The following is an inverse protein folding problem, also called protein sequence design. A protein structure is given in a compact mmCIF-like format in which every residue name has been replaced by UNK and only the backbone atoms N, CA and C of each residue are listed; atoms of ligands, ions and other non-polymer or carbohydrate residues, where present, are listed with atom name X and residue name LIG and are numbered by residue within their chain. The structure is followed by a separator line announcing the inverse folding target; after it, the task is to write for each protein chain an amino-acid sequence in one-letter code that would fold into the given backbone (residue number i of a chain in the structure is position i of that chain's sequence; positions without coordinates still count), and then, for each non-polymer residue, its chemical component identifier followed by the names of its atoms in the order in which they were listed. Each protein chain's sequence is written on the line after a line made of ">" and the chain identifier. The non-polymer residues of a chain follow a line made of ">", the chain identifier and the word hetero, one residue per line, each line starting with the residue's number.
data_IF_530702454464
#
_entry.id   IF_530702454464
#
_cell.length_a   1.000
_cell.length_b   1.000
_cell.length_c   1.000
_cell.angle_alpha   90.00
_cell.angle_beta   90.00
_cell.angle_gamma   90.00
#
_symmetry.space_group_name_H-M   'P 1'
#
loop_
_entity.id
_entity.type
_entity.pdbx_description
1 polymer ?
#
# COMPACT_ATOMS: atom_id res chain seq x y z
N UNK A 1 -58.83 -55.45 6.71
CA UNK A 1 -57.54 -55.98 6.34
C UNK A 1 -56.80 -54.60 6.07
N UNK A 2 -55.69 -54.23 6.88
CA UNK A 2 -54.78 -52.71 6.71
C UNK A 2 -53.75 -53.57 6.22
N UNK A 3 -52.99 -52.76 5.46
CA UNK A 3 -51.81 -52.02 4.77
C UNK A 3 -51.35 -50.91 5.29
N UNK A 4 -50.38 -50.77 5.48
CA UNK A 4 -49.12 -49.57 5.87
C UNK A 4 -48.78 -49.20 4.96
N UNK A 5 -48.85 -47.56 4.61
CA UNK A 5 -48.73 -46.90 3.64
C UNK A 5 -46.85 -46.44 3.97
N UNK A 6 -45.55 -46.92 3.67
CA UNK A 6 -44.55 -46.12 3.84
C UNK A 6 -44.39 -44.86 3.57
N UNK A 7 -43.61 -44.25 4.58
CA UNK A 7 -43.24 -42.69 4.29
C UNK A 7 -41.99 -42.80 3.97
N UNK A 8 -42.03 -42.12 2.55
CA UNK A 8 -40.47 -42.27 2.07
C UNK A 8 -39.84 -41.10 2.94
N UNK A 9 -38.81 -40.57 3.77
CA UNK A 9 -38.29 -39.19 3.87
C UNK A 9 -37.73 -39.00 3.12
N UNK A 10 -38.12 -37.73 2.79
CA UNK A 10 -37.20 -37.39 1.62
C UNK A 10 -36.00 -36.63 2.35
N UNK A 11 -34.26 -37.21 2.08
CA UNK A 11 -33.44 -36.21 3.06
C UNK A 11 -33.04 -35.29 2.06
N UNK A 12 -34.07 -33.80 2.48
CA UNK A 12 -33.27 -33.11 2.24
C UNK A 12 -32.60 -31.85 2.20
N UNK A 13 -31.23 -32.71 2.64
CA UNK A 13 -29.75 -31.92 2.91
C UNK A 13 -29.89 -30.80 2.05
N UNK A 14 -30.13 -29.43 2.12
CA UNK A 14 -29.83 -28.37 1.28
C UNK A 14 -28.46 -28.18 2.08
N UNK A 15 -27.19 -28.48 1.21
CA UNK A 15 -26.17 -27.68 1.40
C UNK A 15 -26.29 -26.30 1.99
N UNK A 16 -26.23 -25.79 2.76
CA UNK A 16 -26.25 -24.42 3.60
C UNK A 16 -24.62 -23.83 2.63
N UNK A 17 -25.20 -22.73 2.26
CA UNK A 17 -24.22 -21.98 1.01
C UNK A 17 -23.69 -20.93 2.46
N UNK A 18 -22.37 -21.72 2.37
CA UNK A 18 -21.20 -21.28 3.09
C UNK A 18 -21.22 -19.37 3.61
N UNK A 19 -21.73 -18.95 4.49
CA UNK A 19 -22.23 -17.33 4.12
C UNK A 19 -20.86 -16.67 3.90
N UNK A 20 -21.10 -15.68 2.52
CA UNK A 20 -20.12 -14.78 1.55
C UNK A 20 -19.68 -14.38 3.31
N UNK A 21 -18.26 -14.18 3.01
CA UNK A 21 -17.52 -13.19 4.47
C UNK A 21 -17.69 -11.89 3.88
N UNK A 22 -17.72 -10.79 4.87
CA UNK A 22 -18.14 -9.64 4.71
C UNK A 22 -17.19 -8.96 3.91
N UNK A 23 -17.45 -8.33 2.75
CA UNK A 23 -16.67 -7.71 1.92
C UNK A 23 -17.23 -6.48 2.80
N UNK A 24 -15.73 -5.72 2.38
CA UNK A 24 -15.40 -4.08 3.07
C UNK A 24 -14.88 -3.24 2.17
N UNK A 25 -16.28 -3.01 1.43
CA UNK A 25 -16.47 -2.22 -0.01
C UNK A 25 -15.55 -0.65 -0.03
N UNK A 26 -15.84 -0.21 1.08
CA UNK A 26 -15.23 1.05 1.59
C UNK A 26 -13.77 0.85 1.70
N UNK A 27 -12.81 0.04 2.21
CA UNK A 27 -11.61 -0.12 2.33
C UNK A 27 -11.23 -0.63 1.00
N UNK A 28 -11.74 -1.59 -0.22
CA UNK A 28 -11.75 -1.63 -1.43
C UNK A 28 -11.49 -0.33 -1.96
N UNK A 29 -12.19 0.37 -2.01
CA UNK A 29 -12.07 2.08 -2.58
C UNK A 29 -11.23 3.16 -2.16
N UNK A 30 -10.84 2.27 -0.98
CA UNK A 30 -9.94 3.58 -0.04
C UNK A 30 -8.35 3.14 -0.87
N UNK A 31 -8.33 1.62 -0.99
CA UNK A 31 -7.01 0.98 -1.68
C UNK A 31 -7.00 1.43 -3.17
N UNK A 32 -8.03 1.46 -3.90
CA UNK A 32 -7.94 2.17 -5.44
C UNK A 32 -7.76 3.33 -5.30
N UNK A 33 -8.39 4.14 -4.31
CA UNK A 33 -7.89 5.77 -4.49
C UNK A 33 -6.29 5.91 -3.93
N UNK A 34 -5.59 5.30 -2.77
CA UNK A 34 -4.75 5.19 -2.35
C UNK A 34 -3.52 4.88 -3.70
N UNK A 35 -3.50 3.97 -4.59
CA UNK A 35 -3.47 3.83 -6.02
C UNK A 35 -3.02 4.36 -6.68
N UNK A 36 -3.98 4.82 -7.10
CA UNK A 36 -4.14 6.53 -8.06
C UNK A 36 -3.81 7.31 -7.97
N UNK A 37 -3.77 7.79 -6.44
CA UNK A 37 -2.59 8.99 -5.96
C UNK A 37 -1.56 8.47 -6.09
N UNK A 38 -1.03 7.49 -6.00
CA UNK A 38 0.27 7.01 -6.81
C UNK A 38 0.96 7.58 -7.87
N UNK A 39 -0.06 7.68 -9.16
CA UNK A 39 0.16 8.55 -10.62
C UNK A 39 1.00 9.54 -9.93
N UNK A 40 0.18 10.79 -9.61
CA UNK A 40 0.11 11.90 -9.49
C UNK A 40 1.75 12.10 -8.63
N UNK A 41 1.68 11.01 -7.68
CA UNK A 41 3.37 11.77 -6.77
C UNK A 41 4.80 11.06 -7.29
N UNK A 42 4.48 10.49 -8.54
CA UNK A 42 5.08 9.80 -9.15
C UNK A 42 5.35 10.68 -10.54
N UNK A 43 4.54 11.12 -11.22
CA UNK A 43 4.19 12.03 -11.55
C UNK A 43 4.96 13.46 -10.98
N UNK A 44 5.10 13.68 -10.13
CA UNK A 44 5.92 14.73 -9.54
C UNK A 44 7.80 14.72 -9.93
N UNK A 45 7.89 13.54 -9.93
CA UNK A 45 9.31 13.66 -9.82
C UNK A 45 9.88 14.07 -11.43
N UNK A 46 9.22 14.27 -12.31
CA UNK A 46 9.30 15.03 -13.56
C UNK A 46 9.86 16.27 -13.31
N UNK A 47 9.02 16.99 -12.46
CA UNK A 47 9.57 18.23 -12.13
C UNK A 47 9.10 18.50 -10.30
N UNK A 48 9.96 18.20 -9.60
CA UNK A 48 9.72 18.30 -8.58
C UNK A 48 9.43 19.84 -7.82
N UNK A 49 9.81 20.84 -8.50
CA UNK A 49 9.33 22.07 -8.30
C UNK A 49 8.39 22.69 -8.86
N UNK A 50 7.51 21.59 -8.91
CA UNK A 50 5.78 22.22 -9.50
C UNK A 50 5.24 22.10 -8.36
N UNK A 51 4.35 23.28 -7.59
CA UNK A 51 4.46 23.20 -5.99
C UNK A 51 2.59 22.36 -6.44
N UNK A 52 1.97 22.74 -6.96
CA UNK A 52 0.97 21.30 -6.81
C UNK A 52 1.38 20.17 -7.30
N UNK A 53 1.77 19.62 -7.76
CA UNK A 53 2.46 18.25 -7.93
C UNK A 53 3.69 17.93 -6.69
N UNK A 54 3.77 18.60 -6.25
CA UNK A 54 5.15 18.83 -4.56
C UNK A 54 4.02 18.37 -3.94
N UNK A 55 2.69 19.16 -3.70
CA UNK A 55 1.94 19.20 -2.75
C UNK A 55 1.50 17.84 -2.57
N UNK A 56 0.86 17.49 -3.70
CA UNK A 56 0.74 16.32 -3.39
C UNK A 56 1.70 15.30 -3.20
N UNK A 57 2.70 15.12 -3.30
CA UNK A 57 3.99 14.21 -2.97
C UNK A 57 4.07 14.48 -1.75
N UNK A 58 4.00 15.72 -0.83
CA UNK A 58 4.05 16.10 0.43
C UNK A 58 3.16 15.01 1.43
N UNK A 59 1.71 15.44 0.98
CA UNK A 59 0.63 14.66 1.55
C UNK A 59 0.43 13.30 1.50
N UNK A 60 1.24 13.06 0.38
CA UNK A 60 1.00 11.14 0.34
C UNK A 60 2.30 10.81 1.15
N UNK A 61 3.36 11.66 1.26
CA UNK A 61 4.65 10.87 2.32
C UNK A 61 4.04 11.08 3.34
N UNK A 62 3.14 11.67 3.98
CA UNK A 62 2.64 11.70 5.80
C UNK A 62 1.29 10.06 6.17
N UNK A 63 0.84 9.72 4.88
CA UNK A 63 -0.17 8.78 4.94
C UNK A 63 -0.47 7.68 4.12
N UNK A 64 -0.40 7.95 2.52
CA UNK A 64 -0.36 7.21 1.85
C UNK A 64 -0.71 5.67 2.04
N UNK A 65 1.13 5.59 2.66
CA UNK A 65 1.64 4.33 2.43
C UNK A 65 1.33 3.60 4.15
N UNK A 66 0.82 4.55 5.12
CA UNK A 66 0.38 3.92 6.59
C UNK A 66 -0.89 3.48 6.29
N UNK A 67 -1.73 4.37 5.78
CA UNK A 67 -3.44 3.97 5.59
C UNK A 67 -3.07 2.20 4.61
N UNK A 68 -2.27 2.27 3.82
CA UNK A 68 -2.24 1.37 2.65
C UNK A 68 -1.62 0.20 3.55
N UNK A 69 -0.61 0.01 4.78
CA UNK A 69 -0.59 -1.22 5.27
C UNK A 69 -1.11 -1.35 6.18
N UNK A 70 -1.78 -0.42 6.76
CA UNK A 70 -3.28 -0.64 7.95
C UNK A 70 -4.30 -1.54 6.82
N UNK A 71 -4.77 -1.18 5.79
CA UNK A 71 -5.76 -1.81 4.79
C UNK A 71 -4.97 -2.99 4.88
N UNK A 72 -3.87 -3.69 4.49
CA UNK A 72 -3.09 -4.99 4.02
C UNK A 72 -2.97 -5.61 4.84
N UNK A 73 -2.94 -5.64 6.25
CA UNK A 73 -3.10 -5.87 7.68
C UNK A 73 -3.98 -6.32 8.01
N UNK A 74 -5.08 -5.73 7.87
CA UNK A 74 -6.52 -5.82 8.25
C UNK A 74 -7.14 -7.20 6.98
N UNK A 75 -7.16 -7.01 5.78
CA UNK A 75 -7.30 -8.22 5.25
C UNK A 75 -6.17 -9.36 4.74
N UNK A 76 -5.24 -9.28 5.45
CA UNK A 76 -4.08 -10.54 6.00
C UNK A 76 -5.10 -10.91 6.77
N UNK A 77 -5.38 -10.14 8.25
CA UNK A 77 -5.73 -11.36 9.20
C UNK A 77 -6.69 -11.62 9.09
N UNK A 78 -8.20 -11.01 7.76
CA UNK A 78 -9.19 -11.49 7.67
C UNK A 78 -8.84 -13.09 7.34
N UNK A 79 -7.92 -12.90 6.11
CA UNK A 79 -7.44 -14.43 5.61
C UNK A 79 -7.68 -15.36 6.16
N UNK A 80 -6.30 -15.33 7.26
CA UNK A 80 -6.08 -15.76 8.14
C UNK A 80 -6.66 -16.96 8.80
N UNK A 81 -7.87 -15.85 9.24
CA UNK A 81 -9.18 -16.25 9.90
C UNK A 81 -10.10 -17.36 9.16
N UNK A 82 -10.20 -16.63 7.76
CA UNK A 82 -11.00 -17.64 6.97
C UNK A 82 -10.09 -19.36 6.23
N UNK A 83 -9.13 -18.67 6.06
CA UNK A 83 -8.11 -19.80 5.23
C UNK A 83 -6.89 -20.81 5.67
N UNK A 84 -6.89 -20.29 7.46
CA UNK A 84 -5.73 -20.45 7.99
C UNK A 84 -4.62 -20.39 7.45
N UNK A 85 -3.30 -20.31 8.33
CA UNK A 85 -2.22 -19.45 7.85
C UNK A 85 -1.06 -20.52 6.94
N UNK A 86 -1.24 -21.84 6.49
CA UNK A 86 -0.65 -22.35 5.77
C UNK A 86 -1.26 -22.07 3.73
N UNK A 87 -2.45 -22.03 3.56
CA UNK A 87 -3.28 -21.51 3.04
C UNK A 87 -3.05 -19.86 2.74
N UNK A 88 -3.22 -18.74 3.30
CA UNK A 88 -3.22 -17.69 3.25
C UNK A 88 -2.19 -17.15 2.93
N UNK A 89 -0.52 -17.77 3.64
CA UNK A 89 0.42 -17.23 3.30
C UNK A 89 1.01 -17.89 1.74
N UNK A 90 0.65 -19.08 1.12
CA UNK A 90 0.89 -19.81 0.00
C UNK A 90 0.27 -18.67 -1.21
N UNK A 91 -0.86 -18.20 -0.68
CA UNK A 91 -2.25 -17.61 -1.95
C UNK A 91 -1.32 -15.95 -1.98
N UNK A 92 -0.56 -15.68 -0.47
CA UNK A 92 -0.54 -14.60 -1.09
C UNK A 92 1.26 -14.01 -1.48
N UNK A 93 2.05 -15.18 -1.32
CA UNK A 93 3.19 -14.70 -1.79
C UNK A 93 3.10 -15.20 -3.25
N UNK A 94 2.19 -16.34 -3.79
CA UNK A 94 2.15 -16.41 -5.35
C UNK A 94 1.63 -14.93 -5.79
N UNK A 95 0.40 -14.28 -4.95
CA UNK A 95 0.00 -13.29 -5.87
C UNK A 95 0.46 -11.95 -6.02
N UNK A 96 1.78 -12.00 -4.74
CA UNK A 96 2.29 -10.56 -4.63
C UNK A 96 3.83 -10.94 -5.38
N UNK A 97 4.55 -12.74 -5.48
CA UNK A 97 6.04 -12.52 -5.75
C UNK A 97 5.98 -12.79 -7.39
N UNK A 98 4.90 -13.35 -7.72
CA UNK A 98 4.81 -13.72 -9.01
C UNK A 98 5.21 -12.13 -9.84
N UNK A 99 4.11 -11.32 -9.62
CA UNK A 99 4.07 -10.67 -10.46
C UNK A 99 5.59 -9.57 -9.81
N UNK A 100 5.73 -9.05 -8.55
CA UNK A 100 7.25 -8.60 -8.04
C UNK A 100 8.48 -8.86 -8.79
N UNK A 101 8.03 -10.54 -9.14
CA UNK A 101 9.98 -10.63 -10.06
C UNK A 101 9.24 -10.52 -11.38
N UNK A 102 8.45 -10.45 -11.56
CA UNK A 102 8.02 -10.50 -13.35
C UNK A 102 8.34 -8.81 -13.10
N UNK A 103 7.70 -7.55 -12.68
CA UNK A 103 8.14 -6.65 -12.58
C UNK A 103 9.38 -5.95 -12.46
N UNK A 104 10.12 -6.74 -11.65
CA UNK A 104 11.56 -6.12 -11.28
C UNK A 104 12.25 -6.80 -12.60
N UNK A 105 11.96 -8.20 -13.25
CA UNK A 105 12.80 -8.06 -14.16
C UNK A 105 12.63 -7.38 -15.74
N UNK A 106 11.33 -7.50 -15.69
CA UNK A 106 10.81 -7.16 -17.19
C UNK A 106 10.95 -5.17 -17.31
N UNK A 107 9.97 -4.58 -16.05
CA UNK A 107 9.38 -3.42 -16.03
C UNK A 107 10.57 -2.58 -15.26
N UNK A 108 11.43 -2.55 -14.59
CA UNK A 108 12.13 -2.02 -13.72
C UNK A 108 13.69 -1.73 -15.02
N UNK A 109 13.75 -2.32 -15.58
CA UNK A 109 15.27 -2.63 -15.95
C UNK A 109 14.60 -0.95 -17.13
N UNK A 110 13.48 -1.19 -18.20
CA UNK A 110 13.55 -0.34 -19.21
C UNK A 110 12.48 0.98 -18.90
N UNK A 111 11.77 0.81 -17.04
CA UNK A 111 11.85 2.18 -16.70
C UNK A 111 12.56 2.91 -16.07
N UNK A 112 13.53 2.39 -15.44
CA UNK A 112 15.14 3.01 -15.12
C UNK A 112 15.90 3.83 -16.32
N UNK A 113 15.81 3.12 -17.14
CA UNK A 113 16.43 3.40 -18.54
C UNK A 113 15.96 4.87 -19.14
N UNK A 114 14.21 4.81 -19.26
CA UNK A 114 13.62 5.76 -19.23
C UNK A 114 13.93 7.05 -18.80
N UNK A 115 14.04 6.89 -17.13
CA UNK A 115 14.35 7.63 -16.09
C UNK A 115 15.53 8.51 -16.58
N UNK A 116 16.60 7.53 -16.74
CA UNK A 116 17.81 8.24 -16.75
C UNK A 116 17.79 8.47 -17.91
N UNK A 117 17.22 8.60 -19.26
CA UNK A 117 17.41 9.34 -20.61
C UNK A 117 16.34 10.66 -20.07
N UNK A 118 15.49 10.78 -19.26
CA UNK A 118 14.62 12.04 -19.19
C UNK A 118 16.10 12.95 -18.45
N UNK A 119 16.54 12.70 -17.55
CA UNK A 119 17.29 13.50 -16.43
C UNK A 119 18.84 13.97 -16.99
N UNK A 120 19.18 13.04 -17.99
CA UNK A 120 20.44 12.93 -18.47
C UNK A 120 20.46 12.90 -19.80
N UNK A 121 22.17 12.83 -20.47
CA UNK A 121 22.54 12.91 -21.97
C UNK A 121 21.84 11.22 -22.37
N UNK A 122 20.93 11.32 -23.37
CA UNK A 122 19.95 9.82 -23.79
C UNK A 122 21.74 8.77 -23.63
N UNK A 123 21.48 7.57 -23.83
CA UNK A 123 22.37 6.58 -24.26
C UNK A 123 20.91 5.26 -24.29
N UNK A 124 22.06 4.20 -25.28
CA UNK A 124 21.34 3.00 -25.80
C UNK A 124 20.57 2.26 -24.87
N UNK A 125 19.96 1.52 -24.49
CA UNK A 125 19.13 0.53 -23.69
C UNK A 125 20.55 -0.78 -23.26
N UNK A 126 21.37 -0.99 -24.20
CA UNK A 126 22.54 -1.59 -24.36
C UNK A 126 23.31 -1.59 -23.71
N UNK A 127 23.77 -0.03 -23.71
CA UNK A 127 25.11 1.01 -22.87
C UNK A 127 24.09 1.09 -21.77
N UNK A 128 23.04 1.39 -21.70
CA UNK A 128 22.74 1.30 -19.73
C UNK A 128 22.56 -0.15 -19.25
N UNK A 129 21.97 -1.33 -19.74
CA UNK A 129 22.66 -2.41 -19.25
C UNK A 129 23.91 -3.11 -18.93
N UNK A 130 24.90 -2.46 -19.43
CA UNK A 130 26.16 -2.64 -19.37
C UNK A 130 27.03 -1.27 -18.29
N UNK A 131 25.79 -0.85 -17.58
CA UNK A 131 26.22 0.48 -16.69
C UNK A 131 27.09 1.24 -17.31
N UNK A 132 26.75 1.73 -18.12
CA UNK A 132 27.80 3.22 -18.84
C UNK A 132 27.30 3.94 -18.74
N UNK A 133 27.48 5.19 -17.59
CA UNK A 133 26.99 6.36 -17.40
C UNK A 133 26.16 6.48 -16.22
N UNK A 134 26.05 5.30 -15.76
CA UNK A 134 25.26 5.29 -14.62
C UNK A 134 25.36 6.08 -13.30
N UNK A 135 26.79 6.03 -13.19
CA UNK A 135 27.56 6.50 -12.10
C UNK A 135 27.21 8.32 -11.91
N UNK A 136 26.95 8.71 -11.04
CA UNK A 136 26.25 9.66 -10.43
C UNK A 136 25.36 10.60 -11.72
N UNK A 137 24.58 9.82 -11.96
CA UNK A 137 23.64 10.12 -12.74
C UNK A 137 22.19 10.80 -12.18
N UNK A 138 21.53 11.81 -12.39
CA UNK A 138 20.78 12.12 -12.21
C UNK A 138 19.16 11.55 -12.13
N UNK A 139 18.42 11.79 -11.30
CA UNK A 139 17.02 10.71 -11.10
C UNK A 139 16.60 10.07 -9.97
N UNK A 140 15.27 9.88 -10.49
CA UNK A 140 14.96 8.53 -8.99
C UNK A 140 15.14 7.32 -9.41
N UNK A 141 16.69 6.87 -9.90
CA UNK A 141 16.49 5.82 -10.25
C UNK A 141 17.43 5.30 -9.23
N UNK A 142 16.95 3.30 -8.78
CA UNK A 142 16.98 2.36 -7.96
C UNK A 142 16.63 1.41 -8.11
N UNK A 143 17.54 0.39 -8.09
CA UNK A 143 17.00 -1.35 -8.73
C UNK A 143 15.54 -1.65 -8.50
N UNK A 144 14.81 -1.02 -7.15
CA UNK A 144 13.62 -1.95 -6.44
C UNK A 144 12.75 -0.86 -7.27
N UNK A 145 13.04 0.78 -7.78
CA UNK A 145 11.79 1.10 -7.65
C UNK A 145 11.07 1.97 -6.84
N UNK A 146 9.12 1.70 -7.28
CA UNK A 146 8.38 1.67 -6.25
C UNK A 146 7.95 0.32 -5.57
N UNK A 147 8.78 -0.87 -6.33
CA UNK A 147 8.25 -1.92 -6.33
C UNK A 147 8.84 -2.83 -4.92
N UNK A 148 9.31 -1.81 -4.22
CA UNK A 148 10.04 -1.82 -2.64
C UNK A 148 8.29 -2.58 -1.56
N UNK A 149 7.35 -1.60 -1.69
CA UNK A 149 6.27 -2.16 -1.56
C UNK A 149 5.26 -3.34 -1.70
N UNK A 150 5.66 -3.84 -2.87
CA UNK A 150 5.55 -5.54 -2.73
C UNK A 150 6.82 -6.18 -2.40
N UNK A 151 7.73 -6.01 -2.34
CA UNK A 151 8.48 -6.45 -1.00
C UNK A 151 8.58 -6.82 0.57
N UNK A 152 7.89 -5.58 0.83
CA UNK A 152 7.49 -5.22 1.85
C UNK A 152 6.08 -6.17 2.52
N UNK A 153 5.27 -6.25 1.33
CA UNK A 153 3.85 -7.07 1.61
C UNK A 153 4.14 -8.45 1.50
N UNK A 154 5.10 -8.78 0.48
CA UNK A 154 5.54 -9.96 0.63
C UNK A 154 6.15 -10.52 1.92
N UNK A 155 6.96 -9.72 2.32
CA UNK A 155 7.74 -10.21 3.47
C UNK A 155 6.98 -10.54 5.04
N UNK A 156 5.87 -9.17 5.20
CA UNK A 156 4.62 -8.86 5.73
C UNK A 156 3.70 -10.31 5.74
N UNK A 157 4.07 -10.91 4.46
CA UNK A 157 2.87 -12.16 4.20
C UNK A 157 3.15 -13.40 5.19
N UNK A 158 4.69 -13.76 5.00
CA UNK A 158 5.63 -14.61 5.68
C UNK A 158 5.65 -14.22 7.38
N UNK A 159 5.30 -12.96 7.60
CA UNK A 159 5.17 -13.09 9.38
C UNK A 159 3.81 -12.68 9.36
N UNK A 160 3.34 -12.70 8.76
CA UNK A 160 1.62 -12.53 9.31
C UNK A 160 0.90 -13.72 10.33
N UNK A 161 1.37 -15.08 9.89
CA UNK A 161 1.16 -16.15 11.33
C UNK A 161 1.21 -15.50 12.63
N UNK A 162 2.61 -15.18 12.73
CA UNK A 162 3.55 -14.62 13.91
C UNK A 162 2.42 -13.56 14.77
N UNK A 163 2.39 -12.36 13.54
CA UNK A 163 1.67 -11.63 13.70
C UNK A 163 0.36 -11.32 14.61
N UNK A 164 -0.28 -12.28 13.70
CA UNK A 164 -1.59 -13.09 14.12
C UNK A 164 -1.60 -13.51 15.68
N UNK A 165 -0.54 -14.33 16.11
CA UNK A 165 -0.66 -14.43 17.21
C UNK A 165 -0.60 -13.75 18.31
N UNK A 166 0.49 -12.72 17.94
CA UNK A 166 0.71 -12.04 18.85
C UNK A 166 -0.55 -11.40 19.16
N UNK A 167 -1.19 -10.73 18.11
CA UNK A 167 -2.13 -10.00 18.42
C UNK A 167 -3.56 -10.73 19.31
N UNK A 168 -3.47 -11.78 19.07
CA UNK A 168 -4.77 -12.85 19.69
C UNK A 168 -4.02 -12.69 21.09
N UNK A 169 -2.81 -12.89 21.60
CA UNK A 169 -2.00 -12.93 22.78
C UNK A 169 -2.44 -11.46 23.54
N UNK A 170 -1.85 -10.09 22.59
CA UNK A 170 -2.06 -8.92 23.41
C UNK A 170 -3.62 -8.79 23.74
N UNK A 171 -4.74 -8.97 22.65
CA UNK A 171 -6.01 -8.92 23.09
C UNK A 171 -6.67 -9.26 24.17
N UNK A 172 -6.13 -11.28 24.23
CA UNK A 172 -6.68 -11.63 25.56
C UNK A 172 -5.60 -11.35 26.89
N UNK A 173 -4.78 -10.79 26.96
CA UNK A 173 -4.31 -10.24 28.04
C UNK A 173 -4.73 -9.01 29.02
N UNK A 174 -5.32 -7.68 27.65
CA UNK A 174 -5.38 -6.42 27.76
C UNK A 174 -7.26 -6.50 28.10
N UNK A 175 -7.87 -6.83 29.10
CA UNK A 175 -9.05 -6.74 29.53
C UNK A 175 -9.37 -5.18 28.73
N UNK A 176 -9.74 -4.98 27.73
CA UNK A 176 -10.23 -3.74 26.79
C UNK A 176 -11.46 -3.27 27.70
N UNK A 177 -11.44 -3.06 28.63
CA UNK A 177 -12.35 -2.13 29.87
C UNK A 177 -12.60 -1.02 28.84
N UNK A 178 -13.80 -0.47 28.48
CA UNK A 178 -14.65 0.48 28.11
C UNK A 178 -13.65 1.60 28.66
N UNK A 179 -12.50 2.13 27.88
CA UNK A 179 -12.01 3.23 27.98
C UNK A 179 -12.33 4.41 27.38
N UNK A 180 -12.39 5.91 27.67
CA UNK A 180 -12.93 6.76 26.71
C UNK A 180 -12.42 6.74 25.27
N UNK A 181 -12.99 6.71 24.07
CA UNK A 181 -12.89 6.53 22.80
C UNK A 181 -11.40 7.61 22.58
N UNK A 182 -11.27 8.81 22.90
CA UNK A 182 -9.79 9.26 22.85
C UNK A 182 -8.64 8.43 23.10
N UNK A 183 -9.45 8.04 24.61
CA UNK A 183 -7.90 7.41 25.23
C UNK A 183 -7.33 6.13 24.46
N UNK A 184 -8.13 5.01 24.10
CA UNK A 184 -8.32 4.33 23.11
C UNK A 184 -7.31 4.55 22.22
N UNK A 185 -7.74 5.80 21.00
CA UNK A 185 -7.05 6.39 20.18
C UNK A 185 -5.66 6.68 20.06
N UNK A 186 -5.69 7.00 21.38
CA UNK A 186 -3.86 7.69 22.14
C UNK A 186 -3.59 6.81 22.12
N UNK A 187 -3.68 5.44 22.91
CA UNK A 187 -2.98 4.11 23.10
C UNK A 187 -2.79 3.20 21.62
N UNK A 188 -3.49 3.60 20.52
CA UNK A 188 -3.31 2.92 19.43
C UNK A 188 -1.63 3.41 18.68
N UNK A 189 -2.44 4.86 19.44
CA UNK A 189 -1.39 6.09 18.54
C UNK A 189 0.22 5.91 19.28
N UNK A 190 0.23 5.20 20.36
CA UNK A 190 1.60 5.65 21.38
C UNK A 190 2.22 4.02 21.20
N UNK A 191 1.17 2.97 20.77
CA UNK A 191 1.83 1.63 20.39
C UNK A 191 2.76 1.69 19.01
N UNK A 192 1.68 2.25 18.15
CA UNK A 192 2.59 2.32 16.55
C UNK A 192 3.94 3.08 16.78
N UNK A 193 3.68 4.29 17.20
CA UNK A 193 5.16 5.08 17.74
C UNK A 193 5.90 4.68 18.25
N UNK A 194 5.97 3.92 19.33
CA UNK A 194 7.00 2.59 20.13
C UNK A 194 7.06 1.63 18.73
N UNK A 195 6.38 0.91 18.22
CA UNK A 195 6.63 -0.07 17.28
C UNK A 195 7.79 0.79 15.79
N UNK A 196 7.58 2.25 15.76
CA UNK A 196 8.07 3.08 14.74
C UNK A 196 9.53 3.21 15.65
N UNK A 197 9.44 3.17 16.75
CA UNK A 197 10.75 3.73 17.21
C UNK A 197 11.54 2.45 17.71
N UNK A 198 10.88 1.17 18.09
CA UNK A 198 11.64 0.22 17.91
C UNK A 198 12.36 -0.41 16.32
N UNK A 199 11.60 -0.06 15.45
CA UNK A 199 11.89 -0.44 13.92
C UNK A 199 13.29 0.50 13.76
N UNK A 200 13.22 1.47 13.82
CA UNK A 200 14.64 2.53 13.67
C UNK A 200 15.65 1.93 14.91
N UNK A 201 15.23 1.89 15.94
CA UNK A 201 16.15 1.02 16.85
C UNK A 201 16.80 0.02 15.84
N UNK A 202 15.94 -1.10 15.58
CA UNK A 202 16.34 -2.16 14.89
C UNK A 202 17.28 -2.32 13.28
N UNK A 203 16.94 -0.90 12.94
CA UNK A 203 17.69 -0.71 11.47
C UNK A 203 19.08 -0.13 12.10
N UNK A 204 19.26 0.88 12.79
CA UNK A 204 20.27 1.18 13.29
C UNK A 204 21.54 0.17 13.67
N UNK A 205 20.92 -0.97 14.63
CA UNK A 205 22.06 -2.18 14.86
C UNK A 205 22.44 -2.27 13.48
N UNK A 206 21.66 -2.71 12.62
CA UNK A 206 22.14 -3.87 11.59
C UNK A 206 22.54 -2.59 10.52
N UNK A 207 22.58 -1.82 9.82
CA UNK A 207 22.37 -1.02 8.84
C UNK A 207 24.10 -1.14 8.50
N UNK A 208 25.29 -1.29 9.12
CA UNK A 208 26.25 -1.55 8.58
C UNK A 208 26.85 -2.36 7.94
N UNK A 209 25.86 -3.40 8.21
CA UNK A 209 25.72 -5.03 8.22
C UNK A 209 25.48 -5.16 6.22
N UNK A 210 24.22 -4.21 5.86
CA UNK A 210 23.50 -3.76 5.37
C UNK A 210 24.55 -2.98 3.74
N UNK A 211 24.10 -3.32 2.36
CA UNK A 211 24.47 -2.71 1.16
C UNK A 211 23.45 -1.04 1.48
N UNK A 212 24.34 -0.48 1.42
CA UNK A 212 23.59 1.49 1.12
C UNK A 212 22.56 1.31 0.39
N UNK A 213 22.19 0.66 -0.96
CA UNK A 213 21.34 0.66 -1.71
C UNK A 213 20.02 0.00 -1.09
N UNK A 214 20.17 -1.10 -0.65
CA UNK A 214 19.17 -1.60 0.48
C UNK A 214 18.34 -0.71 1.61
N UNK A 215 19.00 0.28 2.26
CA UNK A 215 18.78 0.85 3.33
C UNK A 215 17.53 1.12 3.80
N UNK A 216 17.19 2.30 2.40
CA UNK A 216 15.93 2.88 2.38
C UNK A 216 14.57 1.50 2.41
N UNK A 217 14.62 0.48 1.53
CA UNK A 217 13.94 -0.79 1.66
C UNK A 217 13.73 -1.14 2.72
N UNK A 218 15.24 -1.82 3.70
CA UNK A 218 14.68 -2.03 5.08
C UNK A 218 14.20 -1.38 6.36
N UNK A 219 14.54 -0.45 6.42
CA UNK A 219 13.91 1.06 6.98
C UNK A 219 12.57 0.57 6.55
N UNK A 220 12.12 1.52 5.41
CA UNK A 220 10.57 1.91 5.26
C UNK A 220 10.18 0.06 5.52
N UNK A 221 10.32 -1.04 5.55
CA UNK A 221 9.94 -2.57 5.68
C UNK A 221 9.69 -2.28 7.40
N UNK A 222 10.65 -2.35 7.96
CA UNK A 222 10.64 -1.55 9.70
C UNK A 222 9.55 -1.04 9.96
N UNK A 223 9.78 0.61 9.28
CA UNK A 223 8.78 1.91 9.63
C UNK A 223 7.39 1.35 10.00
N UNK A 224 6.89 0.63 8.47
CA UNK A 224 5.93 0.47 8.43
C UNK A 224 4.98 -0.55 8.95
N UNK A 225 6.00 -1.58 9.66
CA UNK A 225 5.44 -2.92 10.17
C UNK A 225 4.06 -2.58 11.32
N UNK A 226 4.34 -1.60 12.14
CA UNK A 226 3.55 -1.44 13.28
C UNK A 226 1.86 -1.41 12.29
N UNK A 227 2.28 0.14 11.69
CA UNK A 227 0.99 0.01 10.84
C UNK A 227 0.44 -1.59 10.43
N UNK A 228 0.95 -2.05 10.11
CA UNK A 228 0.24 -3.50 9.04
C UNK A 228 -0.43 -4.17 10.47
N UNK A 229 0.58 -4.18 11.76
CA UNK A 229 -0.17 -5.07 12.41
C UNK A 229 -1.40 -3.86 13.27
N UNK A 230 -1.17 -3.11 13.49
CA UNK A 230 -2.45 -2.37 13.78
C UNK A 230 -3.88 -2.52 13.14
N UNK A 231 -3.75 -3.14 11.75
CA UNK A 231 -4.26 -3.42 10.30
C UNK A 231 -5.25 -4.33 11.48
N UNK A 232 -4.15 -5.69 11.54
CA UNK A 232 -4.87 -6.57 12.29
C UNK A 232 -5.44 -6.43 13.17
N UNK A 233 -5.03 -5.78 14.26
CA UNK A 233 -6.08 -5.10 15.14
C UNK A 233 -7.09 -4.54 15.28
N UNK A 234 -7.06 -3.56 13.90
CA UNK A 234 -8.75 -3.05 13.70
C UNK A 234 -9.72 -4.25 13.13
N UNK A 235 -8.94 -5.39 12.88
CA UNK A 235 -9.87 -6.21 12.08
C UNK A 235 -10.60 -6.85 13.19
N UNK A 236 -9.43 -8.08 14.42
CA UNK A 236 -9.75 -8.38 15.74
C UNK A 236 -10.68 -7.99 16.85
N UNK A 237 -10.51 -6.45 16.91
CA UNK A 237 -10.95 -5.60 17.74
C UNK A 237 -12.15 -4.83 16.82
N UNK A 238 -13.45 -4.97 16.75
CA UNK A 238 -14.11 -4.47 16.35
C UNK A 238 -14.49 -2.45 16.90
N UNK A 239 -14.58 -2.78 18.19
CA UNK A 239 -14.59 -1.44 18.84
C UNK A 239 -13.67 -0.71 18.66
N UNK A 240 -12.31 -1.05 18.87
CA UNK A 240 -11.16 -0.17 18.12
C UNK A 240 -10.93 -0.16 16.89
N UNK A 241 -11.64 -0.85 15.50
CA UNK A 241 -12.13 -0.45 14.14
C UNK A 241 -13.09 0.63 14.29
N UNK A 242 -13.96 1.20 15.09
CA UNK A 242 -14.95 2.23 15.42
C UNK A 242 -14.44 3.35 15.73
N UNK A 243 -13.65 3.07 17.00
CA UNK A 243 -12.70 4.12 17.28
C UNK A 243 -11.33 4.81 16.64
N UNK A 244 -10.96 3.79 15.87
CA UNK A 244 -10.39 4.45 14.65
C UNK A 244 -10.94 5.35 13.79
N UNK A 245 -12.39 5.16 13.29
CA UNK A 245 -12.87 5.33 12.19
C UNK A 245 -13.63 7.04 12.14
N UNK A 246 -13.48 7.33 13.30
CA UNK A 246 -13.99 8.46 13.65
C UNK A 246 -13.56 9.86 13.53
N UNK A 247 -14.33 10.86 13.04
CA UNK A 247 -13.51 12.22 12.77
C UNK A 247 -12.87 12.86 13.88
N UNK A 248 -11.73 12.97 14.01
CA UNK A 248 -10.37 13.37 14.87
C UNK A 248 -9.81 14.78 14.40
N UNK A 249 -10.88 15.58 14.37
CA UNK A 249 -10.52 17.14 13.66
C UNK A 249 -8.93 17.73 14.39
N UNK A 250 -9.56 18.16 15.60
CA UNK A 250 -8.92 18.41 16.44
C UNK A 250 -7.16 18.01 17.02
N UNK A 251 -7.20 16.84 16.98
CA UNK A 251 -6.25 15.56 17.22
C UNK A 251 -5.03 16.00 15.87
N UNK A 252 -6.36 15.53 14.71
CA UNK A 252 -5.25 16.38 13.04
C UNK A 252 -4.58 17.60 13.19
N UNK A 253 -5.29 18.77 13.67
CA UNK A 253 -5.15 20.18 13.46
C UNK A 253 -3.70 20.16 14.52
N UNK A 254 -3.76 19.21 15.75
CA UNK A 254 -2.61 19.55 16.39
C UNK A 254 -1.46 18.77 16.10
N UNK A 255 -1.75 17.76 15.73
CA UNK A 255 -0.56 16.80 15.10
C UNK A 255 0.13 17.21 14.44
N UNK A 256 -0.89 17.83 13.24
CA UNK A 256 0.02 18.27 11.76
C UNK A 256 0.72 19.66 12.09
N UNK A 257 0.30 20.98 13.30
CA UNK A 257 0.71 21.83 13.75
C UNK A 257 2.18 22.28 14.27
N UNK A 258 2.24 20.50 15.68
CA UNK A 258 3.51 20.19 15.76
C UNK A 258 3.80 19.41 15.33
N UNK A 259 3.50 18.86 14.25
CA UNK A 259 4.95 18.64 12.84
C UNK A 259 5.40 19.29 12.35
N UNK A 260 4.72 20.48 11.96
CA UNK A 260 5.07 21.72 11.07
C UNK A 260 6.34 22.66 11.87
N UNK A 261 5.52 22.79 13.35
CA UNK A 261 6.26 23.70 14.32
C UNK A 261 8.32 22.85 14.49
N UNK A 262 7.98 21.52 14.16
CA UNK A 262 9.12 20.70 15.16
C UNK A 262 10.05 20.60 13.06
N UNK A 263 9.82 20.54 12.35
CA UNK A 263 10.22 20.52 11.48
C UNK A 263 11.27 22.01 11.11
N UNK A 264 10.02 23.01 11.25
CA UNK A 264 10.89 24.68 11.08
C UNK A 264 11.22 24.51 12.40
N UNK A 265 11.77 23.98 13.14
CA UNK A 265 12.88 24.51 14.51
C UNK A 265 14.27 23.44 14.14
N UNK A 266 14.02 22.28 13.67
CA UNK A 266 15.11 21.67 13.48
C UNK A 266 15.66 21.15 12.24
N UNK A 267 14.99 22.35 11.34
CA UNK A 267 15.47 22.44 9.87
C UNK A 267 15.73 21.28 9.43
N UNK A 268 17.26 21.58 8.14
CA UNK A 268 17.03 19.71 7.26
C UNK A 268 18.06 19.07 7.80
N UNK A 269 18.77 19.22 8.96
CA UNK A 269 20.08 18.25 9.81
C UNK A 269 19.76 18.32 10.98
N UNK A 270 18.31 17.93 11.55
CA UNK A 270 18.48 17.42 13.53
C UNK A 270 19.47 16.47 13.34
N UNK A 271 19.30 16.86 14.97
CA UNK A 271 20.21 15.96 15.59
C UNK A 271 19.31 14.83 16.18
N UNK A 272 20.33 13.34 16.96
CA UNK A 272 19.35 12.60 16.70
C UNK A 272 18.18 12.27 17.91
N UNK A 273 17.98 13.44 18.90
CA UNK A 273 16.97 13.43 19.55
C UNK A 273 15.61 13.77 18.81
N UNK A 274 15.98 15.18 17.84
CA UNK A 274 14.88 15.32 16.92
C UNK A 274 14.22 15.18 16.04
N UNK A 275 15.70 14.25 15.41
CA UNK A 275 14.86 13.15 14.85
C UNK A 275 13.62 11.81 15.06
N UNK A 276 14.15 11.60 16.35
CA UNK A 276 13.13 10.83 17.50
C UNK A 276 11.42 11.51 17.89
N UNK A 277 12.00 13.06 17.91
CA UNK A 277 10.34 13.38 18.17
C UNK A 277 10.16 13.26 17.11
N UNK A 278 10.64 13.89 15.45
CA UNK A 278 9.71 14.22 14.24
C UNK A 278 9.24 12.70 13.82
N UNK A 279 9.94 11.73 13.82
CA UNK A 279 9.32 10.22 14.04
C UNK A 279 8.36 10.36 14.65
N UNK A 280 8.26 10.87 15.99
CA UNK A 280 6.61 10.22 16.37
C UNK A 280 5.68 11.49 16.12
N UNK A 281 6.25 12.27 15.56
CA UNK A 281 5.09 13.27 15.50
C UNK A 281 4.25 12.99 13.94
N UNK A 282 5.58 12.84 13.27
CA UNK A 282 5.04 12.11 12.16
C UNK A 282 4.00 10.74 12.08
N UNK A 283 4.45 9.46 12.78
CA UNK A 283 4.02 8.52 13.19
C UNK A 283 2.11 9.08 13.60
N UNK A 284 1.94 10.06 14.25
CA UNK A 284 0.67 10.89 15.15
C UNK A 284 0.15 11.38 13.87
N UNK A 285 1.06 12.05 13.06
CA UNK A 285 -0.39 12.75 12.12
C UNK A 285 -0.42 11.53 10.59
N UNK A 286 0.26 11.00 10.71
CA UNK A 286 0.03 9.63 10.17
C UNK A 286 -1.42 8.84 10.54
N UNK A 287 -1.19 8.18 11.63
CA UNK A 287 -2.53 7.80 12.51
C UNK A 287 -3.89 8.58 12.43
N UNK A 288 -3.70 10.03 12.64
CA UNK A 288 -4.85 11.44 12.54
C UNK A 288 -5.54 11.61 10.89
N UNK A 289 -4.54 11.35 9.83
CA UNK A 289 -4.89 11.49 8.70
C UNK A 289 -5.44 9.85 8.05
N UNK A 290 -4.45 8.66 8.52
CA UNK A 290 -5.21 7.51 8.03
C UNK A 290 -6.93 7.24 8.66
N UNK A 291 -6.78 7.41 9.96
CA UNK A 291 -8.21 7.62 10.68
C UNK A 291 -9.33 8.67 9.76
N UNK A 292 -8.93 9.87 9.63
CA UNK A 292 -9.43 10.44 8.66
C UNK A 292 -10.01 9.71 7.40
N UNK A 293 -9.09 9.16 6.30
CA UNK A 293 -9.45 8.12 5.60
C UNK A 293 -10.59 7.32 5.52
N UNK A 294 -9.82 6.40 6.68
CA UNK A 294 -10.88 5.13 7.17
C UNK A 294 -12.51 6.10 7.44
N UNK A 295 -12.75 6.85 8.05
CA UNK A 295 -13.61 7.86 8.07
C UNK A 295 -14.55 8.26 6.25
N UNK A 296 -13.86 9.19 5.90
CA UNK A 296 -14.05 9.14 4.81
C UNK A 296 -14.39 8.07 4.05
N UNK A 297 -14.12 7.01 3.85
CA UNK A 297 -14.30 5.70 3.03
C UNK A 297 -15.42 5.27 3.72
N UNK A 298 -15.90 5.64 4.65
CA UNK A 298 -16.69 4.38 5.64
C UNK A 298 -18.23 5.38 5.81
N UNK A 299 -17.99 6.89 5.34
CA UNK A 299 -19.19 7.56 5.47
C UNK A 299 -19.16 8.07 3.80
N UNK A 300 -18.65 8.00 2.69
CA UNK A 300 -18.94 7.83 0.83
C UNK A 300 -19.53 6.36 0.68
N UNK A 301 -18.69 5.50 0.82
CA UNK A 301 -18.71 4.01 0.35
C UNK A 301 -19.53 3.08 1.10
N UNK A 302 -21.25 3.62 1.25
CA UNK A 302 -21.75 2.61 2.12
C UNK A 302 -22.41 1.51 1.28
N UNK A 303 -22.09 1.05 0.19
CA UNK A 303 -22.68 -0.52 -0.44
C UNK A 303 -21.80 -0.79 -1.34
N UNK A 304 -21.98 -1.97 -2.23
CA UNK A 304 -21.41 -2.28 -3.51
C UNK A 304 -21.96 -0.87 -4.68
N UNK A 305 -20.35 -0.70 -4.88
CA UNK A 305 -20.30 0.36 -6.63
C UNK A 305 -19.84 -0.67 -7.30
N UNK A 306 -19.95 -0.82 -8.61
CA UNK A 306 -19.56 -1.50 -9.43
C UNK A 306 -18.55 -0.53 -10.44
N UNK A 307 -18.14 0.96 -9.87
CA UNK A 307 -16.94 1.63 -10.38
C UNK A 307 -16.29 1.06 -9.53
N UNK A 308 -16.77 1.35 -7.83
CA UNK A 308 -15.50 1.00 -7.17
C UNK A 308 -14.51 -0.43 -6.94
N UNK A 309 -15.87 -1.66 -7.01
CA UNK A 309 -15.37 -2.87 -7.61
C UNK A 309 -14.40 -2.81 -8.88
N UNK A 310 -14.81 -2.26 -9.85
CA UNK A 310 -14.07 -1.90 -11.03
C UNK A 310 -12.76 -1.25 -11.10
N UNK A 311 -12.39 -0.04 -10.02
CA UNK A 311 -11.18 0.71 -9.91
C UNK A 311 -10.34 -0.29 -8.87
N UNK A 312 -10.93 -0.69 -8.17
CA UNK A 312 -10.53 -1.73 -7.01
C UNK A 312 -9.60 -3.17 -7.95
N UNK A 313 -10.36 -3.73 -8.91
CA UNK A 313 -9.93 -4.85 -9.34
C UNK A 313 -8.78 -4.65 -10.40
N UNK A 314 -8.49 -3.07 -10.23
CA UNK A 314 -7.30 -2.82 -11.86
C UNK A 314 -6.60 -2.35 -10.99
N UNK A 315 -6.40 -1.79 -9.55
CA UNK A 315 -5.31 -1.07 -8.96
C UNK A 315 -3.90 -1.51 -9.05
N UNK A 316 -3.73 -3.17 -8.64
CA UNK A 316 -2.76 -3.47 -8.71
C UNK A 316 -1.98 -3.66 -10.12
N UNK A 317 -2.88 -3.71 -11.29
CA UNK A 317 -2.03 -3.39 -12.74
C UNK A 317 -1.59 -1.92 -13.18
N UNK A 318 -2.86 -1.23 -12.26
CA UNK A 318 -2.25 0.45 -12.21
C UNK A 318 -0.56 0.45 -11.51
N UNK A 319 -0.59 0.17 -10.39
CA UNK A 319 0.46 -0.02 -9.72
C UNK A 319 1.87 -0.50 -10.18
N UNK A 320 1.62 -1.55 -11.15
CA UNK A 320 2.74 -2.05 -12.06
C UNK A 320 3.03 -1.09 -13.04
N UNK A 321 2.52 -0.84 -13.43
CA UNK A 321 2.55 -0.22 -14.87
C UNK A 321 2.71 1.50 -15.38
N UNK A 322 2.28 2.03 -14.00
CA UNK A 322 1.90 3.47 -13.82
C UNK A 322 3.59 3.76 -13.66
N UNK A 323 4.73 3.75 -13.34
CA UNK A 323 5.78 3.91 -13.56
C UNK A 323 6.30 4.33 -14.33
N UNK A 324 6.62 2.95 -15.74
CA UNK A 324 6.94 2.83 -16.72
C UNK A 324 6.07 3.98 -17.83
N UNK A 325 4.68 4.04 -17.57
CA UNK A 325 3.91 4.71 -18.57
C UNK A 325 4.35 6.57 -18.24
N UNK A 326 4.55 6.61 -16.85
CA UNK A 326 4.71 7.91 -16.82
C UNK A 326 5.96 8.73 -17.62
N UNK A 327 7.00 7.68 -17.47
CA UNK A 327 8.21 8.48 -18.19
C UNK A 327 8.40 8.22 -19.84
N UNK A 328 7.10 7.20 -19.77
CA UNK A 328 7.04 6.87 -21.59
C UNK A 328 6.32 8.27 -22.00
N UNK A 329 5.19 8.49 -21.44
CA UNK A 329 4.42 9.93 -21.62
C UNK A 329 4.88 11.15 -21.43
N UNK A 330 5.82 11.03 -20.59
CA UNK A 330 6.68 12.21 -20.36
C UNK A 330 8.12 12.49 -21.29
N UNK A 331 8.39 11.22 -22.21
CA UNK A 331 9.36 11.37 -23.49
C UNK A 331 8.50 11.75 -24.49
N UNK A 332 7.34 11.07 -24.55
CA UNK A 332 6.61 11.53 -25.89
C UNK A 332 5.90 12.92 -25.70
N UNK A 333 5.80 13.38 -24.67
CA UNK A 333 5.31 15.35 -24.36
C UNK A 333 5.72 15.92 -24.82
N UNK A 334 7.20 16.01 -23.72
CA UNK A 334 7.82 16.87 -23.44
C UNK A 334 8.35 17.97 -24.60
N UNK A 335 8.30 17.18 -25.83
CA UNK A 335 8.83 18.02 -27.04
C UNK A 335 7.87 18.78 -27.70
N UNK A 336 6.66 18.81 -27.20
CA UNK A 336 5.06 19.33 -27.91
C UNK A 336 4.64 20.08 -26.90
N UNK A 337 4.40 20.06 -25.52
CA UNK A 337 3.49 20.40 -24.16
C UNK A 337 4.02 21.66 -23.80
N UNK A 338 3.87 23.13 -24.24
CA UNK A 338 4.29 24.07 -23.50
C UNK A 338 3.74 24.33 -22.02
N UNK A 339 5.00 24.47 -21.14
CA UNK A 339 4.58 25.07 -19.54
C UNK A 339 4.22 23.32 -18.86
N UNK A 340 5.18 22.97 -17.31
CA UNK A 340 5.34 21.99 -16.51
C UNK A 340 3.91 21.54 -16.42
N UNK A 341 2.70 22.63 -15.45
CA UNK A 341 1.67 22.03 -15.01
C UNK A 341 0.87 21.21 -16.16
N UNK A 342 0.68 21.59 -17.47
CA UNK A 342 0.12 20.90 -18.29
C UNK A 342 0.68 19.89 -18.99
N UNK A 343 2.08 19.93 -18.73
CA UNK A 343 2.73 18.40 -19.42
C UNK A 343 2.46 17.26 -17.67
N UNK A 344 2.48 17.55 -17.31
CA UNK A 344 2.45 17.05 -15.67
C UNK A 344 1.09 16.06 -15.42
N UNK A 345 -0.08 17.32 -15.93
CA UNK A 345 -1.69 16.88 -15.73
C UNK A 345 -2.08 16.08 -17.26
N UNK A 346 -1.41 16.02 -17.85
CA UNK A 346 -1.59 15.08 -19.80
C UNK A 346 -1.02 14.18 -19.18
N UNK A 347 0.70 13.56 -18.46
CA UNK A 347 1.06 12.48 -18.34
C UNK A 347 -0.05 11.63 -17.26
N UNK A 348 -0.34 12.49 -16.59
CA UNK A 348 -0.81 11.93 -15.07
C UNK A 348 -1.92 11.19 -15.95
N UNK A 349 -2.94 11.85 -16.57
CA UNK A 349 -4.23 11.43 -17.01
C UNK A 349 -4.19 10.04 -18.36
N UNK A 350 -3.15 10.55 -18.91
CA UNK A 350 -2.51 9.43 -20.04
C UNK A 350 -2.16 8.10 -19.15
N UNK A 351 -1.30 8.28 -18.27
CA UNK A 351 -0.95 7.40 -17.26
C UNK A 351 -2.45 6.43 -16.39
N UNK A 352 -3.22 7.19 -15.93
CA UNK A 352 -4.48 6.53 -15.96
C UNK A 352 -5.40 5.59 -17.20
N UNK A 353 -5.14 6.66 -17.97
CA UNK A 353 -6.26 6.27 -18.28
C UNK A 353 -5.71 4.96 -19.44
N UNK A 354 -4.11 5.22 -19.69
CA UNK A 354 -3.61 3.41 -20.52
C UNK A 354 -3.26 2.90 -19.44
N UNK A 355 -3.38 2.75 -17.83
CA UNK A 355 -2.61 1.20 -17.10
C UNK A 355 -4.52 0.85 -16.51
N UNK A 356 -5.48 2.02 -17.04
CA UNK A 356 -6.86 1.01 -16.99
C UNK A 356 -7.00 0.11 -18.10
N UNK A 357 -6.94 0.66 -19.12
CA UNK A 357 -6.86 -0.01 -20.88
C UNK A 357 -6.36 -1.12 -21.16
N UNK A 358 -4.84 -1.46 -20.45
CA UNK A 358 -3.88 -2.39 -20.15
C UNK A 358 -4.27 -3.50 -19.54
N UNK A 359 -5.00 -3.11 -18.13
CA UNK A 359 -5.79 -3.71 -17.69
C UNK A 359 -6.95 -4.71 -17.68
N UNK A 360 -7.62 -3.98 -18.49
CA UNK A 360 -8.88 -4.79 -19.18
C UNK A 360 -9.16 -5.44 -20.28
N UNK A 361 -7.94 -4.80 -21.46
CA UNK A 361 -7.94 -5.28 -22.25
C UNK A 361 -6.72 -6.51 -22.69
N UNK A 362 -5.38 -6.50 -21.96
CA UNK A 362 -4.61 -7.07 -22.08
C UNK A 362 -4.65 -8.66 -20.94
N UNK A 363 -4.65 -7.78 -19.39
CA UNK A 363 -3.91 -8.37 -18.47
C UNK A 363 -5.63 -9.38 -18.21
N UNK A 364 -6.43 -8.81 -17.67
CA UNK A 364 -7.99 -9.74 -17.94
C UNK A 364 -7.79 -10.82 -18.41
N UNK A 365 -7.60 -10.26 -19.73
CA UNK A 365 -8.07 -11.11 -20.94
C UNK A 365 -6.95 -12.56 -21.04
N UNK A 366 -5.54 -12.50 -21.29
CA UNK A 366 -4.99 -13.42 -21.38
C UNK A 366 -4.59 -13.79 -19.76
N UNK A 367 -4.92 -15.40 -19.65
CA UNK A 367 -4.34 -16.13 -18.26
C UNK A 367 -2.97 -15.69 -17.67
N UNK A 368 -2.00 -15.91 -18.89
CA UNK A 368 -0.75 -16.11 -18.45
C UNK A 368 -0.63 -14.60 -17.73
N UNK A 369 -1.02 -13.19 -18.71
CA UNK A 369 -0.22 -12.08 -18.36
C UNK A 369 -1.32 -11.67 -16.63
N UNK A 370 -2.61 -12.25 -16.60
CA UNK A 370 -3.09 -12.39 -15.38
C UNK A 370 -2.46 -12.97 -14.14
N UNK A 371 -1.29 -14.03 -14.47
CA UNK A 371 -0.44 -14.77 -13.60
C UNK A 371 0.51 -13.57 -13.48
N UNK A 372 1.31 -13.41 -14.34
CA UNK A 372 2.26 -12.78 -14.28
C UNK A 372 2.28 -11.24 -13.63
N UNK A 373 1.49 -10.60 -14.14
CA UNK A 373 0.94 -9.07 -13.37
C UNK A 373 -0.35 -8.91 -12.21
N UNK A 374 -0.95 -10.17 -11.91
CA UNK A 374 -2.10 -9.86 -11.14
C UNK A 374 -1.87 -11.17 -10.14
N UNK A 375 -0.87 -12.26 -10.33
CA UNK A 375 -0.60 -13.15 -9.58
C UNK A 375 -1.60 -14.14 -9.87
N UNK A 376 -3.12 -13.79 -10.18
CA UNK A 376 -4.08 -14.91 -10.60
C UNK A 376 -3.81 -15.65 -11.37
N UNK A 377 -3.90 -17.23 -10.80
CA UNK A 377 -3.64 -18.49 -11.62
C UNK A 377 -4.46 -18.72 -12.50
N UNK A 378 -4.30 -18.82 -14.07
CA UNK A 378 -5.59 -19.04 -14.94
C UNK A 378 -6.68 -20.00 -14.02
N UNK A 379 -7.51 -19.63 -14.28
CA UNK A 379 -9.24 -20.61 -13.87
C UNK A 379 -8.83 -22.20 -14.94
N UNK A 380 -8.73 -23.33 -13.99
CA UNK A 380 -8.66 -24.21 -14.84
C UNK A 380 -10.02 -24.59 -15.16
N UNK A 381 -10.33 -24.63 -16.57
CA UNK A 381 -11.27 -24.81 -17.37
C UNK A 381 -11.80 -26.41 -17.19
N UNK A 382 -12.92 -25.80 -16.26
CA UNK A 382 -13.59 -27.38 -15.27
C UNK A 382 -14.01 -27.95 -16.98
#
# INVERSE_FOLDING_TARGET
>A
MTGPAAAVAADASVGAAKPASPRFFHLDALRAALMFWGILVHTSTLDPDNGVFRSFAIVSGLVRMEAFFVISGFLAYMLLKKYGAKVTVKKRLLAIGIPFATALVLLNPLTNHLIYNYHNSPISFADYLAGKGTDGADGPMNWHLHLWFLLALFIYSLLAPAAERLVDKGLAMVKFSIRPPGLAFLAMCAGVMGGCLAARVGFELVKDALPVSSHYVVRSIGNFLPFYVLGMLLFAAPRLREVFSELRWIQLVVSCSLLFEATRRFGSDPGRLEEVVILCLQSYVAMTLSSLLFWVAGKWVRGESELARRLSDSAYSVYLFHFLSIYLFAHLLRGFVPGSMLLLGLVALLTFVTTLFLHRCLIHRAPVLALLFNGKPPRRLK
#
